data_IF_885846892542
#
_entry.id   IF_885846892542
#
_cell.length_a   1.000
_cell.length_b   1.000
_cell.length_c   1.000
_cell.angle_alpha   90.00
_cell.angle_beta   90.00
_cell.angle_gamma   90.00
#
_symmetry.space_group_name_H-M   'P 1'
#
loop_
_entity.id
_entity.type
_entity.pdbx_description
1 polymer ?
#
# COMPACT_ATOMS: atom_id res chain seq x y z
N UNK A 1 -13.27 -7.63 -5.96
CA UNK A 1 -13.83 -6.42 -5.29
C UNK A 1 -12.29 -5.55 -5.47
N UNK A 2 -13.09 -4.31 -4.91
CA UNK A 2 -11.67 -3.34 -4.92
C UNK A 2 -12.41 -2.64 -3.29
N UNK A 3 -10.77 -2.43 -2.32
CA UNK A 3 -11.04 -1.30 -1.71
C UNK A 3 -10.19 -0.46 -2.15
N UNK A 4 -10.25 0.82 -2.02
CA UNK A 4 -9.69 2.45 -2.09
C UNK A 4 -9.71 3.01 -0.45
N UNK A 5 -8.23 3.38 -0.33
CA UNK A 5 -8.29 4.21 0.86
C UNK A 5 -8.37 5.22 0.27
N UNK A 6 -8.12 6.26 1.55
CA UNK A 6 -8.30 7.97 1.43
C UNK A 6 -7.11 8.23 0.81
N UNK A 7 -7.47 9.66 -0.31
CA UNK A 7 -6.19 9.82 -0.72
C UNK A 7 -5.58 9.68 -2.32
N UNK A 8 -6.61 8.22 -2.56
CA UNK A 8 -6.48 6.95 -3.37
C UNK A 8 -6.94 7.30 -4.88
N UNK A 9 -6.24 7.05 -5.90
CA UNK A 9 -7.37 7.26 -7.10
C UNK A 9 -7.29 5.34 -7.84
N UNK A 10 -8.16 5.02 -8.65
CA UNK A 10 -7.74 4.10 -9.57
C UNK A 10 -9.11 4.33 -10.75
N UNK A 11 -8.20 4.32 -11.88
CA UNK A 11 -8.64 4.55 -13.13
C UNK A 11 -8.72 3.20 -13.77
N UNK A 12 -9.83 2.84 -14.47
CA UNK A 12 -10.11 1.58 -15.12
C UNK A 12 -11.04 2.30 -16.83
N UNK A 13 -10.97 1.61 -17.81
CA UNK A 13 -11.34 1.78 -18.91
C UNK A 13 -13.14 1.18 -18.89
N UNK A 14 -14.21 1.51 -19.24
CA UNK A 14 -15.47 1.29 -19.51
C UNK A 14 -15.47 -0.22 -19.98
N UNK A 15 -14.96 -0.93 -20.71
CA UNK A 15 -14.74 -1.93 -21.27
C UNK A 15 -13.07 -2.61 -21.18
N UNK A 16 -12.65 -3.50 -20.43
CA UNK A 16 -11.68 -4.03 -20.61
C UNK A 16 -11.00 -4.84 -22.23
N UNK A 17 -10.07 -4.79 -22.57
CA UNK A 17 -9.72 -5.43 -23.80
C UNK A 17 -10.21 -6.85 -23.75
N UNK A 18 -9.87 -7.47 -25.10
CA UNK A 18 -10.30 -9.35 -25.25
C UNK A 18 -9.46 -10.14 -24.23
N UNK A 19 -8.01 -9.54 -24.62
CA UNK A 19 -7.03 -10.47 -23.86
C UNK A 19 -6.55 -9.78 -22.61
N UNK A 20 -6.67 -8.81 -22.35
CA UNK A 20 -6.10 -8.48 -20.75
C UNK A 20 -7.00 -6.85 -20.06
N UNK A 21 -6.96 -7.06 -18.80
CA UNK A 21 -7.77 -6.22 -17.84
C UNK A 21 -6.94 -5.40 -17.38
N UNK A 22 -6.34 -3.60 -17.68
CA UNK A 22 -5.49 -3.40 -17.49
C UNK A 22 -6.01 -1.62 -16.60
N UNK A 23 -5.28 -1.54 -15.35
CA UNK A 23 -6.11 -0.41 -14.55
C UNK A 23 -4.77 0.44 -13.88
N UNK A 24 -5.07 1.55 -14.01
CA UNK A 24 -3.92 2.22 -12.71
C UNK A 24 -4.01 2.50 -12.07
N UNK A 25 -3.28 2.68 -10.86
CA UNK A 25 -2.91 3.00 -9.34
C UNK A 25 -2.74 3.98 -8.84
N UNK A 26 -2.95 4.99 -7.84
CA UNK A 26 -2.04 5.75 -7.22
C UNK A 26 -2.82 5.61 -5.44
N UNK A 27 -1.93 5.72 -4.68
CA UNK A 27 -2.33 5.86 -3.22
C UNK A 27 -2.56 4.43 -2.68
N UNK A 28 -3.39 4.00 -1.81
CA UNK A 28 -3.59 2.52 -0.70
C UNK A 28 -4.97 2.01 -1.38
N UNK A 29 -4.22 0.69 -2.34
CA UNK A 29 -5.95 0.21 -2.71
C UNK A 29 -5.31 -1.52 -2.44
N UNK A 30 -6.50 -1.88 -1.83
CA UNK A 30 -6.27 -3.57 -1.63
C UNK A 30 -7.69 -4.22 -2.67
N UNK A 31 -7.03 -5.16 -3.59
CA UNK A 31 -7.44 -5.70 -5.09
C UNK A 31 -7.76 -7.42 -4.39
N UNK A 32 -9.04 -8.03 -4.53
CA UNK A 32 -9.21 -9.18 -4.96
C UNK A 32 -9.74 -9.19 -6.33
N UNK A 33 -8.69 -9.94 -6.72
CA UNK A 33 -9.11 -10.57 -8.38
C UNK A 33 -9.52 -11.66 -8.65
N UNK A 34 -10.87 -11.81 -9.65
CA UNK A 34 -10.82 -12.68 -9.96
C UNK A 34 -10.17 -13.42 -10.64
N UNK A 35 -10.23 -14.82 -10.93
CA UNK A 35 -9.12 -15.88 -11.36
C UNK A 35 -10.03 -16.01 -13.02
N UNK A 36 -9.08 -15.47 -13.95
CA UNK A 36 -9.18 -15.30 -15.10
C UNK A 36 -7.44 -15.55 -15.96
N UNK A 37 -7.40 -16.54 -16.30
CA UNK A 37 -5.86 -17.21 -16.69
C UNK A 37 -6.07 -16.29 -18.10
N UNK A 38 -6.77 -16.41 -18.82
CA UNK A 38 -7.16 -15.95 -20.46
C UNK A 38 -6.84 -14.83 -20.58
N UNK A 39 -7.15 -13.78 -19.63
CA UNK A 39 -6.95 -12.58 -19.34
C UNK A 39 -6.98 -12.18 -18.48
N UNK A 40 -4.73 -11.81 -18.35
CA UNK A 40 -4.80 -10.93 -16.89
C UNK A 40 -5.01 -10.30 -16.54
N UNK A 41 -4.66 -9.49 -15.44
CA UNK A 41 -4.96 -8.74 -14.72
C UNK A 41 -3.67 -7.83 -14.36
N UNK A 42 -3.67 -6.93 -14.84
CA UNK A 42 -2.46 -5.62 -14.38
C UNK A 42 -2.91 -4.33 -14.16
N UNK A 43 -2.15 -3.95 -12.79
CA UNK A 43 -2.23 -2.56 -11.93
C UNK A 43 -0.92 -2.04 -12.72
N UNK A 44 -1.21 -0.66 -13.09
CA UNK A 44 -0.16 0.16 -13.39
C UNK A 44 0.01 1.21 -12.04
N UNK A 45 1.41 1.44 -11.70
CA UNK A 45 1.37 2.50 -10.46
C UNK A 45 3.06 2.43 -10.65
N UNK A 46 3.32 4.00 -10.60
CA UNK A 46 5.04 4.64 -9.99
C UNK A 46 6.00 3.72 -10.91
N UNK A 47 5.59 3.64 -11.95
CA UNK A 47 6.44 2.67 -13.25
C UNK A 47 6.58 1.30 -12.33
N UNK A 48 5.83 0.29 -11.76
CA UNK A 48 5.60 -1.04 -11.84
C UNK A 48 4.57 -1.21 -12.46
N UNK A 49 4.54 -2.66 -13.28
CA UNK A 49 3.76 -3.14 -13.91
C UNK A 49 3.26 -4.24 -13.11
N UNK A 50 2.46 -4.83 -12.49
CA UNK A 50 1.74 -5.86 -11.53
C UNK A 50 0.81 -6.78 -12.19
N UNK A 51 1.12 -7.91 -12.72
CA UNK A 51 0.71 -9.08 -13.34
C UNK A 51 0.17 -10.00 -12.13
N UNK A 52 -1.56 -10.52 -12.30
CA UNK A 52 -1.66 -11.21 -11.88
C UNK A 52 -3.02 -12.14 -12.77
N UNK A 53 -3.40 -13.57 -12.45
CA UNK A 53 -4.89 -14.06 -12.83
C UNK A 53 -5.47 -14.48 -11.97
N UNK A 54 -5.62 -13.77 -11.06
CA UNK A 54 -6.55 -14.10 -9.75
C UNK A 54 -6.06 -14.27 -8.19
N UNK A 55 -5.88 -13.11 -8.14
CA UNK A 55 -4.88 -12.91 -6.76
C UNK A 55 -5.60 -11.72 -5.68
N UNK A 56 -5.33 -12.15 -4.37
CA UNK A 56 -5.93 -11.35 -3.09
C UNK A 56 -4.18 -10.47 -2.90
N UNK A 57 -4.14 -8.93 -2.85
CA UNK A 57 -3.23 -8.34 -3.39
C UNK A 57 -3.42 -6.32 -2.81
N UNK A 58 -2.23 -5.92 -2.05
CA UNK A 58 -2.41 -4.35 -1.35
C UNK A 58 -1.48 -3.84 -2.44
N UNK A 59 -1.70 -2.46 -2.51
CA UNK A 59 -0.57 -1.73 -3.15
C UNK A 59 -1.18 -0.24 -2.71
N UNK A 60 0.52 0.20 -2.13
CA UNK A 60 0.32 1.30 -1.32
C UNK A 60 1.86 2.39 -1.72
N UNK A 61 0.94 3.22 -2.76
CA UNK A 61 1.56 4.12 -4.16
C UNK A 61 1.27 5.71 -3.97
N UNK A 62 1.38 6.24 -2.19
CA UNK A 62 1.26 7.71 -2.46
C UNK A 62 2.53 8.45 -2.98
N UNK A 63 1.61 9.25 -3.84
CA UNK A 63 2.92 10.35 -4.47
C UNK A 63 3.97 10.85 -3.71
N UNK A 64 3.30 10.96 -2.42
CA UNK A 64 4.57 11.81 -1.62
C UNK A 64 5.16 11.14 -0.54
N UNK A 65 4.80 9.95 -0.56
CA UNK A 65 6.28 8.71 -0.11
C UNK A 65 6.92 8.22 -0.71
N UNK A 66 7.64 8.17 -0.30
CA UNK A 66 9.45 7.91 -1.16
C UNK A 66 9.59 6.18 -1.28
N UNK A 67 8.54 5.65 -0.86
CA UNK A 67 8.33 4.40 -1.17
C UNK A 67 6.89 3.53 -2.17
N UNK A 68 7.09 2.73 -2.65
CA UNK A 68 5.83 1.74 -3.41
C UNK A 68 6.25 0.68 -2.99
N UNK A 69 4.75 0.09 -2.13
CA UNK A 69 4.66 -1.39 -1.45
C UNK A 69 3.92 -2.20 -2.26
N UNK A 70 4.01 -3.22 -2.72
CA UNK A 70 2.97 -4.28 -2.92
C UNK A 70 3.53 -5.73 -2.60
N UNK A 71 2.17 -5.82 -1.61
CA UNK A 71 2.17 -6.92 -0.61
C UNK A 71 0.74 -8.41 -1.10
N UNK A 72 1.19 -9.48 -1.02
CA UNK A 72 0.76 -10.64 -2.19
C UNK A 72 0.01 -11.02 -0.27
N UNK A 73 -1.14 -11.27 -0.73
CA UNK A 73 -2.24 -11.48 0.47
C UNK A 73 -2.68 -13.44 -0.11
N UNK A 74 -2.59 -13.53 -1.22
CA UNK A 74 -3.04 -14.91 -1.41
C UNK A 74 -2.53 -15.10 -3.52
N UNK A 75 -2.56 -16.26 -3.76
CA UNK A 75 -2.37 -16.14 -5.41
C UNK A 75 -1.09 -16.08 -5.46
N UNK A 76 -0.73 -15.30 -6.88
CA UNK A 76 0.77 -15.10 -7.19
C UNK A 76 0.96 -13.72 -8.03
N UNK A 77 1.93 -12.97 -7.65
CA UNK A 77 2.33 -11.58 -8.71
C UNK A 77 3.83 -11.77 -8.87
N UNK A 78 3.74 -11.41 -10.25
CA UNK A 78 4.56 -10.85 -10.94
C UNK A 78 4.59 -9.24 -11.41
N UNK A 79 5.36 -8.54 -10.41
CA UNK A 79 6.02 -7.26 -10.74
C UNK A 79 7.10 -7.02 -11.79
N UNK A 80 6.94 -5.97 -12.95
CA UNK A 80 7.67 -5.57 -13.51
C UNK A 80 8.08 -4.69 -12.95
N UNK A 81 9.51 -4.05 -12.99
CA UNK A 81 10.01 -2.63 -12.20
C UNK A 81 11.37 -2.40 -13.50
N UNK A 82 11.22 -1.28 -14.63
CA UNK A 82 12.39 -1.72 -16.12
C UNK A 82 12.05 -2.65 -16.25
N UNK A 83 13.33 -3.57 -16.79
CA UNK A 83 13.77 -4.79 -17.35
C UNK A 83 13.59 -5.92 -16.35
N UNK A 84 13.55 -5.81 -15.39
CA UNK A 84 13.46 -6.76 -13.70
C UNK A 84 11.92 -7.43 -13.28
N UNK A 85 11.90 -8.47 -13.60
CA UNK A 85 10.57 -9.35 -12.65
C UNK A 85 10.69 -9.68 -11.37
N UNK A 86 10.31 -9.73 -10.42
CA UNK A 86 9.76 -9.56 -9.33
C UNK A 86 8.83 -10.92 -9.03
N UNK A 87 9.05 -11.88 -8.62
CA UNK A 87 8.06 -12.76 -8.37
C UNK A 87 7.41 -12.79 -6.88
N UNK A 88 6.20 -12.60 -6.23
CA UNK A 88 5.57 -12.40 -5.23
C UNK A 88 4.75 -13.94 -4.74
N UNK A 89 5.35 -14.49 -3.37
CA UNK A 89 4.35 -15.29 -2.84
C UNK A 89 3.68 -14.95 -1.89
N UNK A 90 2.72 -15.64 -1.58
CA UNK A 90 1.96 -15.07 -0.08
C UNK A 90 2.47 -14.77 1.19
N UNK A 91 2.27 -13.53 1.61
CA UNK A 91 3.28 -12.92 3.07
C UNK A 91 4.45 -12.18 2.06
N UNK A 92 4.54 -12.04 1.13
CA UNK A 92 5.49 -11.35 0.93
C UNK A 92 5.48 -9.73 0.17
N UNK A 93 5.89 -9.13 0.59
CA UNK A 93 6.09 -7.77 0.43
C UNK A 93 7.20 -7.18 -0.12
N UNK A 94 7.06 -6.88 -1.79
CA UNK A 94 8.27 -5.83 -2.84
C UNK A 94 7.52 -4.19 -2.11
N UNK A 95 9.34 -3.99 -1.89
CA UNK A 95 9.47 -2.47 -2.05
C UNK A 95 10.43 -2.13 -2.75
N UNK A 96 9.48 -0.76 -3.36
CA UNK A 96 10.38 0.04 -4.24
C UNK A 96 11.10 1.25 -3.71
N UNK A 97 12.37 1.59 -3.44
CA UNK A 97 12.35 3.12 -3.25
C UNK A 97 12.61 4.14 -4.27
N UNK A 98 11.41 5.17 -4.37
CA UNK A 98 11.31 6.00 -5.73
C UNK A 98 12.73 7.05 -5.61
N UNK A 99 13.64 6.98 -4.91
CA UNK A 99 14.47 8.15 -4.69
C UNK A 99 15.67 7.19 -5.41
N UNK A 100 16.30 6.62 -4.74
CA UNK A 100 17.12 5.61 -5.03
C UNK A 100 17.08 4.26 -6.08
N UNK A 101 15.76 4.49 -6.46
CA UNK A 101 15.60 3.05 -7.45
C UNK A 101 15.83 1.91 -6.69
N UNK A 102 15.77 1.49 -5.43
CA UNK A 102 16.46 0.26 -4.28
C UNK A 102 15.02 -0.59 -4.33
N UNK A 103 15.35 -1.66 -4.55
CA UNK A 103 14.06 -3.16 -4.54
C UNK A 103 14.73 -4.14 -3.78
N UNK A 104 13.71 -4.32 -2.97
CA UNK A 104 13.66 -5.76 -1.57
C UNK A 104 12.56 -5.84 -1.41
N UNK A 105 12.46 -7.49 -1.26
CA UNK A 105 11.34 -8.31 -0.85
C UNK A 105 11.31 -8.59 0.61
N UNK A 106 10.20 -8.31 1.74
CA UNK A 106 10.59 -8.60 2.82
C UNK A 106 9.42 -9.79 3.40
N UNK A 107 9.00 -10.32 4.03
CA UNK A 107 8.23 -11.06 4.68
C UNK A 107 7.76 -10.16 5.76
N UNK A 108 6.06 -9.84 5.61
CA UNK A 108 5.26 -9.47 6.34
C UNK A 108 3.92 -10.30 6.73
N UNK A 109 3.23 -10.16 7.77
CA UNK A 109 1.59 -9.97 8.11
C UNK A 109 0.88 -9.67 7.17
N UNK A 110 0.17 -10.34 6.32
CA UNK A 110 -0.58 -9.39 5.08
C UNK A 110 -1.76 -8.84 6.21
N UNK A 111 -2.36 -9.63 7.26
CA UNK A 111 -3.26 -8.94 8.19
C UNK A 111 -3.04 -7.79 8.49
N UNK A 112 -2.17 -7.50 9.11
CA UNK A 112 -1.61 -6.42 9.35
C UNK A 112 -1.76 -5.14 8.50
N UNK A 113 -0.96 -5.46 7.09
CA UNK A 113 -1.07 -4.48 5.68
C UNK A 113 -2.35 -4.17 5.54
N UNK A 114 -3.33 -4.89 5.13
CA UNK A 114 -5.19 -4.57 5.09
C UNK A 114 -5.72 -4.23 6.55
N UNK A 115 -5.34 -3.81 7.42
CA UNK A 115 -6.11 -3.70 8.60
C UNK A 115 -7.25 -2.56 8.41
N UNK A 116 -6.62 -1.43 7.67
CA UNK A 116 -6.91 -0.09 6.98
C UNK A 116 -8.45 -0.31 5.98
N UNK A 117 -8.89 -1.65 5.68
CA UNK A 117 -10.05 -2.10 5.15
C UNK A 117 -11.26 -2.22 5.96
N UNK A 118 -10.61 -2.38 7.59
CA UNK A 118 -11.69 -2.35 8.42
C UNK A 118 -11.30 -1.38 9.43
N UNK A 119 -11.12 -0.40 9.06
CA UNK A 119 -11.24 0.90 9.90
C UNK A 119 -9.65 1.05 11.21
N UNK A 120 -9.09 0.70 10.83
CA UNK A 120 -7.76 0.45 11.68
C UNK A 120 -6.31 -0.33 11.07
N UNK A 121 -5.15 0.62 11.52
CA UNK A 121 -4.03 0.57 11.15
C UNK A 121 -3.12 0.15 12.04
N UNK A 122 -2.35 -1.19 11.81
CA UNK A 122 -1.75 -2.02 12.80
C UNK A 122 -0.25 -1.48 12.66
N UNK A 123 0.50 -0.48 13.36
CA UNK A 123 1.96 -0.27 13.14
C UNK A 123 2.58 -0.86 14.47
N UNK A 124 3.64 -1.86 13.81
CA UNK A 124 4.55 -2.48 14.29
C UNK A 124 5.86 -2.29 14.29
N UNK A 125 6.63 -1.58 15.34
CA UNK A 125 8.13 -0.82 15.11
C UNK A 125 8.63 0.03 13.78
N UNK A 126 7.30 0.88 13.59
CA UNK A 126 6.91 1.89 12.82
C UNK A 126 7.48 3.03 13.02
N UNK A 127 8.51 3.61 11.79
CA UNK A 127 8.80 5.20 11.90
C UNK A 127 8.10 6.01 12.03
N UNK A 128 7.68 6.78 13.50
CA UNK A 128 6.66 8.11 13.31
C UNK A 128 6.59 8.70 11.92
N UNK A 129 7.51 8.81 11.35
CA UNK A 129 6.80 9.13 9.46
C UNK A 129 6.33 8.41 8.75
N UNK A 130 6.14 7.42 9.08
CA UNK A 130 5.53 6.47 8.76
C UNK A 130 3.71 6.46 9.27
N UNK A 131 3.50 6.71 10.33
CA UNK A 131 2.59 6.70 11.44
C UNK A 131 1.88 8.43 10.79
N UNK A 132 2.47 9.10 10.67
CA UNK A 132 2.62 10.33 10.45
C UNK A 132 1.89 10.41 8.89
N UNK A 133 2.57 9.39 7.97
CA UNK A 133 2.19 9.89 6.43
C UNK A 133 0.53 9.17 6.48
N UNK A 134 -0.04 7.92 7.48
CA UNK A 134 -1.04 7.37 7.13
C UNK A 134 -2.03 8.41 7.88
N UNK A 135 -1.99 9.37 9.01
CA UNK A 135 -2.43 10.02 9.67
C UNK A 135 -3.42 11.14 8.61
N UNK A 136 -2.24 11.76 7.94
CA UNK A 136 -2.29 12.56 6.91
C UNK A 136 -2.98 12.24 5.88
N UNK A 137 -2.79 10.69 5.19
CA UNK A 137 -4.23 10.67 4.05
C UNK A 137 -5.38 10.39 4.73
N UNK A 138 -5.31 9.79 6.32
CA UNK A 138 -6.85 9.38 6.72
C UNK A 138 -7.50 10.42 7.08
N UNK A 139 -6.69 11.80 7.53
CA UNK A 139 -7.63 12.62 8.07
C UNK A 139 -7.51 13.87 7.48
N UNK A 140 -6.91 13.89 5.99
CA UNK A 140 -6.66 15.30 5.28
C UNK A 140 -5.82 16.28 5.57
N UNK A 141 -4.95 16.21 6.74
CA UNK A 141 -4.15 16.82 7.70
C UNK A 141 -2.95 16.97 6.78
N UNK A 142 -2.26 18.27 7.34
CA UNK A 142 -0.78 18.40 7.12
C UNK A 142 -0.49 18.10 8.87
N UNK A 143 1.01 16.53 8.64
CA UNK A 143 1.16 16.66 10.06
C UNK A 143 3.10 17.12 9.87
N UNK A 144 3.25 17.84 10.76
CA UNK A 144 5.20 18.34 10.66
C UNK A 144 5.84 17.69 11.80
N UNK A 145 6.90 16.72 11.63
CA UNK A 145 6.98 16.20 12.61
C UNK A 145 8.73 17.11 13.26
N UNK A 146 8.83 17.38 14.13
CA UNK A 146 9.48 18.17 14.99
C UNK A 146 10.94 17.44 14.62
N UNK A 147 12.08 18.23 14.29
CA UNK A 147 13.58 17.70 13.99
C UNK A 147 14.05 16.24 14.99
N UNK A 148 14.46 15.13 14.29
CA UNK A 148 14.55 13.93 15.03
C UNK A 148 13.65 13.34 15.36
N UNK A 149 12.48 13.57 15.36
CA UNK A 149 11.28 12.70 15.58
C UNK A 149 10.78 11.60 14.35
N UNK A 150 11.36 11.95 13.44
CA UNK A 150 11.15 10.57 12.40
C UNK A 150 11.33 9.81 12.26
N UNK A 151 12.72 9.56 12.98
CA UNK A 151 12.69 8.40 12.96
C UNK A 151 12.59 7.39 14.47
N UNK A 152 11.40 8.00 15.18
CA UNK A 152 11.41 7.56 16.58
C UNK A 152 10.15 6.16 16.59
N UNK A 153 10.12 5.21 16.80
CA UNK A 153 9.69 4.23 16.57
C UNK A 153 8.14 4.17 17.66
N UNK A 154 7.52 3.65 16.59
CA UNK A 154 5.77 3.42 17.18
C UNK A 154 5.32 1.85 17.17
N UNK A 155 4.66 1.82 18.18
CA UNK A 155 4.17 0.43 18.17
C UNK A 155 2.26 0.80 18.57
N UNK A 156 1.53 0.20 17.80
CA UNK A 156 0.16 0.44 18.30
C UNK A 156 -0.99 0.76 17.39
N UNK A 157 -2.27 0.83 17.69
CA UNK A 157 -2.93 0.53 16.83
C UNK A 157 -3.69 2.37 16.63
N UNK A 158 -4.02 2.60 15.41
CA UNK A 158 -4.93 3.65 15.26
C UNK A 158 -6.08 3.64 15.03
N UNK A 159 -7.33 3.80 14.69
CA UNK A 159 -8.96 3.36 15.04
C UNK A 159 -8.59 5.22 14.39
N UNK A 160 -10.26 4.71 12.60
CA UNK A 160 -10.11 5.83 12.04
C UNK A 160 -11.23 6.96 12.92
N UNK A 161 -11.98 5.76 13.31
CA UNK A 161 -13.42 6.51 14.25
C UNK A 161 -12.37 7.50 15.32
N UNK A 162 -11.41 7.18 16.10
CA UNK A 162 -10.56 8.28 16.92
C UNK A 162 -10.45 9.56 16.24
N UNK A 163 -11.20 10.78 17.43
CA UNK A 163 -10.31 11.76 16.92
C UNK A 163 -8.95 12.14 16.67
N UNK A 164 -8.48 12.67 15.69
CA UNK A 164 -7.19 12.78 15.65
C UNK A 164 -6.75 13.57 17.09
N UNK A 165 -6.68 13.99 17.12
CA UNK A 165 -6.55 15.17 18.54
C UNK A 165 -6.31 14.21 19.67
N UNK A 166 -6.85 13.41 20.13
CA UNK A 166 -6.78 12.27 21.16
C UNK A 166 -6.12 11.79 20.65
N UNK A 167 -5.87 10.94 19.52
CA UNK A 167 -4.48 9.77 19.06
C UNK A 167 -3.21 10.55 19.06
N UNK A 168 -3.16 11.96 19.35
CA UNK A 168 -1.75 12.96 19.14
C UNK A 168 -1.77 13.02 20.59
N UNK A 169 -2.51 13.32 21.49
CA UNK A 169 -2.20 13.39 22.75
C UNK A 169 -1.42 12.06 23.51
N UNK A 170 -1.88 11.17 22.86
CA UNK A 170 -1.38 9.57 23.39
C UNK A 170 0.15 9.24 22.88
N UNK A 171 0.40 10.09 21.79
CA UNK A 171 1.77 10.61 20.84
C UNK A 171 2.57 10.87 21.99
N UNK A 172 2.26 12.22 22.54
CA UNK A 172 2.45 12.89 23.15
C UNK A 172 3.27 13.06 24.66
N UNK A 173 2.83 11.21 25.15
CA UNK A 173 2.59 10.77 26.50
C UNK A 173 4.02 9.57 25.82
N UNK A 174 4.68 9.93 25.16
CA UNK A 174 5.86 7.77 24.89
C UNK A 174 6.58 9.16 24.75
#
# INVERSE_FOLDING_TARGET
>A
KVWINAGSTLKYPAKFAADSRTVYASGEIYLEVAKDAERPFYVVVDGITVKVLGTSFNIRAYADENETKVTLLEGKIAAQINDKEYTLTPGKQLKCDKTFGGTSVRTVDPAEIVSWTRGYYIFKKARLQEVANTLKNWYGVNIVLSSGASDIIYTGVVNKEEKLEVFLRRLEEV
#
